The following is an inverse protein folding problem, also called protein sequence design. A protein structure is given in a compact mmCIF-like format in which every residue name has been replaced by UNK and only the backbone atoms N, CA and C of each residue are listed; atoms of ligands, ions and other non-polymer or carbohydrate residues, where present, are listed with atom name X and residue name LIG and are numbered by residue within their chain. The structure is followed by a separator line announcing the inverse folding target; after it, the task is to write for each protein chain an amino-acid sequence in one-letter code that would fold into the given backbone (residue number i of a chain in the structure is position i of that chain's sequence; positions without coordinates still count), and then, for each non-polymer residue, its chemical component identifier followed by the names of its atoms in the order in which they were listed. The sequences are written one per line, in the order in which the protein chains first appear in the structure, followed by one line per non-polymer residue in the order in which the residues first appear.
data_IF_309774015045
#
_entry.id   IF_309774015045
#
_cell.length_a   1.000
_cell.length_b   1.000
_cell.length_c   1.000
_cell.angle_alpha   90.00
_cell.angle_beta   90.00
_cell.angle_gamma   90.00
#
_symmetry.space_group_name_H-M   'P 1'
#
loop_
_entity.id
_entity.type
_entity.pdbx_description
1 polymer ?
#
# COMPACT_ATOMS: atom_id res chain seq x y z
N UNK A 1 13.39 -2.16 -1.45
CA UNK A 1 11.46 -2.46 -1.09
C UNK A 1 11.44 -2.79 0.08
N UNK A 2 9.79 -2.91 0.33
CA UNK A 2 9.65 -2.85 1.64
C UNK A 2 8.56 -4.41 1.44
N UNK A 3 8.54 -5.30 2.76
CA UNK A 3 8.09 -6.56 2.69
C UNK A 3 6.81 -5.85 3.60
N UNK A 4 5.20 -6.29 2.91
CA UNK A 4 4.37 -5.50 4.06
C UNK A 4 2.65 -6.58 3.89
N UNK A 5 2.15 -6.83 4.65
CA UNK A 5 1.27 -7.66 4.42
C UNK A 5 -0.14 -7.01 3.74
N UNK A 6 0.40 -5.40 4.38
CA UNK A 6 -0.91 -4.48 3.23
C UNK A 6 -0.34 -3.15 3.53
N UNK A 7 -1.54 -2.36 3.15
CA UNK A 7 -1.18 -0.71 3.76
C UNK A 7 -2.48 -0.56 4.21
N UNK A 8 -2.36 0.46 5.09
CA UNK A 8 -4.09 1.61 5.24
C UNK A 8 -4.15 2.54 4.69
N UNK A 9 -4.90 2.86 3.83
CA UNK A 9 -5.72 4.25 3.32
C UNK A 9 -6.84 4.72 3.79
N UNK A 10 -7.19 6.37 3.50
CA UNK A 10 -8.31 6.97 3.88
C UNK A 10 -8.90 7.27 2.71
N UNK A 11 -9.96 7.24 2.59
CA UNK A 11 -11.13 7.84 1.95
C UNK A 11 -11.43 9.12 2.60
N UNK A 12 -12.15 10.10 1.90
CA UNK A 12 -11.87 11.53 2.24
C UNK A 12 -13.40 11.51 1.95
N UNK A 13 -14.29 11.72 2.53
CA UNK A 13 -15.75 12.46 1.78
C UNK A 13 -16.37 13.26 2.44
N UNK A 14 -16.22 14.47 2.15
CA UNK A 14 -16.70 15.73 2.77
C UNK A 14 -15.93 15.97 4.08
N UNK A 15 -16.31 15.95 5.13
CA UNK A 15 -15.03 15.75 6.50
C UNK A 15 -14.45 14.49 6.64
N UNK A 16 -15.02 13.84 6.59
CA UNK A 16 -14.88 12.24 6.85
C UNK A 16 -14.19 11.36 6.65
N UNK A 17 -12.89 10.95 6.82
CA UNK A 17 -12.48 10.01 6.64
C UNK A 17 -12.32 8.73 7.28
N UNK A 18 -12.49 7.99 6.41
CA UNK A 18 -12.73 6.54 6.74
C UNK A 18 -11.79 5.62 5.99
N UNK A 19 -11.49 4.84 7.02
CA UNK A 19 -10.01 3.91 6.88
C UNK A 19 -10.22 2.80 6.06
N UNK A 20 -9.28 2.39 5.05
CA UNK A 20 -9.42 0.60 4.28
C UNK A 20 -8.00 0.42 4.63
N UNK A 21 -8.26 -0.91 4.48
CA UNK A 21 -6.63 -1.63 4.49
C UNK A 21 -6.71 -2.53 3.05
N UNK A 22 -5.71 -2.93 2.23
CA UNK A 22 -5.34 -2.89 1.20
C UNK A 22 -5.18 -3.94 1.33
N UNK A 23 -4.69 -5.44 0.27
CA UNK A 23 -3.88 -6.13 0.34
C UNK A 23 -4.13 -6.88 -0.82
N UNK A 24 -3.06 -7.80 -1.03
CA UNK A 24 -3.53 -9.28 -1.94
C UNK A 24 -3.55 -10.49 -1.33
N UNK A 25 -5.11 -11.29 -1.74
CA UNK A 25 -5.09 -12.48 -0.95
C UNK A 25 -4.26 -13.34 -1.54
N UNK A 26 -4.01 -13.74 0.05
CA UNK A 26 -2.70 -14.96 0.20
C UNK A 26 -1.61 -15.09 0.01
N UNK A 27 -1.02 -13.45 -0.26
CA UNK A 27 -0.06 -12.99 -0.37
C UNK A 27 0.55 -11.95 0.39
N UNK A 28 1.80 -11.70 0.73
CA UNK A 28 2.62 -10.66 1.57
C UNK A 28 2.84 -9.09 -0.36
N UNK A 29 3.10 -8.16 0.23
CA UNK A 29 2.92 -7.64 -0.66
C UNK A 29 4.62 -6.62 -0.90
N UNK A 30 5.32 -6.35 -1.75
CA UNK A 30 6.59 -5.23 -1.79
C UNK A 30 6.42 -4.09 -2.52
N UNK A 31 6.97 -3.05 -1.72
CA UNK A 31 6.31 -1.84 -2.58
C UNK A 31 7.65 -1.80 -3.03
N UNK A 32 7.72 -0.82 -3.81
CA UNK A 32 9.42 -0.25 -4.50
C UNK A 32 9.41 0.54 -3.19
N UNK A 33 10.81 0.77 -3.28
CA UNK A 33 11.53 1.80 -2.57
C UNK A 33 12.52 2.34 -2.39
N UNK A 34 12.86 3.96 -2.56
CA UNK A 34 14.81 4.06 -2.20
C UNK A 34 15.10 4.77 -1.32
N UNK A 35 16.30 4.85 -1.27
CA UNK A 35 17.09 5.19 -0.06
C UNK A 35 18.10 6.21 -0.40
N UNK A 36 18.66 7.06 0.40
CA UNK A 36 19.72 7.56 0.47
C UNK A 36 20.46 7.62 1.88
N UNK A 37 21.53 7.94 1.63
CA UNK A 37 22.22 7.83 3.67
C UNK A 37 22.32 8.97 4.32
N UNK A 38 21.45 10.19 3.57
CA UNK A 38 21.41 11.59 4.53
C UNK A 38 19.74 11.43 4.70
N UNK A 39 19.10 10.66 3.81
CA UNK A 39 17.53 11.46 4.00
C UNK A 39 16.59 10.27 4.29
N UNK A 40 17.05 8.94 4.23
CA UNK A 40 16.76 7.63 4.64
C UNK A 40 15.77 6.88 3.60
N UNK A 41 15.23 6.91 3.80
CA UNK A 41 13.90 6.26 3.05
C UNK A 41 12.57 6.40 2.49
N UNK A 42 11.71 6.15 1.44
CA UNK A 42 10.84 6.34 0.66
C UNK A 42 9.89 5.35 -0.17
N UNK A 43 8.75 5.24 0.28
CA UNK A 43 8.15 4.05 -0.32
C UNK A 43 7.79 4.77 -1.59
N UNK A 44 8.26 4.37 -3.07
CA UNK A 44 7.56 5.03 -4.29
C UNK A 44 5.80 4.86 -4.65
N UNK A 45 5.23 6.08 -4.49
CA UNK A 45 4.18 5.83 -5.06
C UNK A 45 3.90 6.11 -6.92
N UNK A 46 2.52 5.50 -6.94
CA UNK A 46 2.09 6.17 -8.59
C UNK A 46 0.71 6.04 -8.35
N UNK A 47 -0.49 6.36 -8.91
CA UNK A 47 -1.46 6.46 -9.38
C UNK A 47 -2.18 5.18 -9.02
N UNK A 48 -3.40 5.30 -8.77
CA UNK A 48 -4.07 4.41 -7.96
C UNK A 48 -4.74 3.57 -9.23
N UNK A 49 -4.70 2.14 -8.93
CA UNK A 49 -5.39 1.22 -9.71
C UNK A 49 -7.00 1.88 -9.50
N UNK A 50 -7.79 1.43 -10.97
CA UNK A 50 -8.94 1.51 -10.52
C UNK A 50 -10.09 0.96 -10.09
N UNK A 51 -9.58 0.08 -9.19
CA UNK A 51 -10.58 -0.43 -8.52
C UNK A 51 -10.40 -0.31 -6.89
N UNK A 52 -9.60 0.77 -6.91
CA UNK A 52 -8.90 1.14 -5.28
C UNK A 52 -9.19 3.10 -6.00
N UNK A 53 -9.07 3.46 -6.87
CA UNK A 53 -8.95 4.83 -7.15
C UNK A 53 -9.95 5.86 -6.49
N UNK A 54 -11.33 4.80 -5.78
CA UNK A 54 -12.34 5.86 -5.51
C UNK A 54 -11.90 6.02 -3.96
N UNK A 55 -10.87 5.29 -3.26
CA UNK A 55 -10.60 5.41 -1.94
C UNK A 55 -9.21 6.80 -1.56
N UNK A 56 -8.39 6.54 -2.54
CA UNK A 56 -6.84 7.34 -2.63
C UNK A 56 -6.36 7.54 -3.91
N UNK A 57 -6.06 8.80 -4.79
CA UNK A 57 -5.86 8.91 -5.98
C UNK A 57 -4.43 8.05 -6.42
N UNK A 58 -3.46 7.89 -4.84
CA UNK A 58 -2.16 6.98 -5.24
C UNK A 58 -2.06 6.31 -4.11
N UNK A 59 -0.98 5.29 -5.01
CA UNK A 59 -0.85 3.98 -4.43
C UNK A 59 0.40 3.30 -4.00
N UNK A 60 0.75 2.79 -3.11
CA UNK A 60 2.23 2.17 -3.26
C UNK A 60 2.48 1.95 -4.40
N UNK A 61 3.58 1.61 -4.82
CA UNK A 61 4.42 0.86 -6.28
C UNK A 61 4.71 -0.12 -6.19
N UNK A 62 3.97 -1.65 -6.31
CA UNK A 62 3.59 -2.95 -5.76
C UNK A 62 4.99 -4.11 -6.67
N UNK A 63 5.35 -4.51 -6.41
CA UNK A 63 6.45 -5.36 -6.77
C UNK A 63 5.96 -6.93 -6.91
N UNK A 64 6.02 -7.46 -8.36
CA UNK A 64 5.75 -8.86 -8.16
C UNK A 64 7.31 -9.38 -7.41
N UNK A 65 7.82 -10.40 -6.91
CA UNK A 65 8.64 -12.08 -7.23
C UNK A 65 10.15 -11.23 -8.42
N UNK A 66 9.77 -11.21 -9.36
CA UNK A 66 10.13 -11.44 -10.14
C UNK A 66 10.70 -9.49 -10.20
N UNK A 67 10.18 -8.75 -10.17
CA UNK A 67 10.13 -7.35 -10.74
C UNK A 67 11.32 -6.76 -9.63
N UNK A 68 11.41 -7.57 -8.20
CA UNK A 68 12.20 -7.21 -6.99
C UNK A 68 13.67 -7.27 -7.69
N UNK A 69 14.37 -7.96 -8.42
CA UNK A 69 15.57 -7.97 -8.93
C UNK A 69 15.70 -7.20 -9.81
N UNK A 70 14.58 -7.01 -10.71
CA UNK A 70 14.96 -5.73 -11.52
C UNK A 70 14.61 -4.45 -10.92
N UNK A 71 13.86 -4.06 -9.85
CA UNK A 71 13.70 -2.73 -9.12
C UNK A 71 15.78 -2.55 -8.59
N UNK A 72 15.88 -3.61 -7.84
CA UNK A 72 16.97 -3.42 -6.80
C UNK A 72 18.13 -3.21 -8.20
N UNK A 73 18.42 -3.58 -9.15
CA UNK A 73 19.20 -3.40 -10.06
C UNK A 73 19.28 -2.04 -10.87
N UNK A 74 17.65 -0.94 -10.75
CA UNK A 74 17.84 -0.08 -11.51
C UNK A 74 17.10 0.13 -12.35
N UNK A 75 16.24 -0.61 -12.74
CA UNK A 75 15.40 -0.67 -13.71
C UNK A 75 14.20 -0.20 -13.05
N UNK A 76 13.48 0.99 -13.34
CA UNK A 76 12.64 1.52 -12.63
C UNK A 76 11.27 2.36 -13.17
N UNK A 77 11.27 1.72 -14.72
CA UNK A 77 9.72 1.11 -15.45
C UNK A 77 9.46 -0.02 -15.08
N UNK A 78 8.43 -0.06 -14.68
CA UNK A 78 7.80 -1.70 -13.74
C UNK A 78 6.08 -2.01 -14.47
N UNK A 79 6.52 -2.16 -14.95
CA UNK A 79 4.89 -3.21 -15.30
C UNK A 79 4.18 -3.48 -14.06
N UNK A 80 2.67 -2.24 -13.98
CA UNK A 80 1.75 -2.95 -13.03
C UNK A 80 1.22 -3.98 -12.99
N UNK A 81 1.68 -5.43 -12.72
CA UNK A 81 0.92 -6.16 -13.13
C UNK A 81 -0.27 -7.11 -11.64
N UNK A 82 0.05 -6.51 -10.23
CA UNK A 82 -0.21 -7.03 -9.45
C UNK A 82 -2.22 -6.18 -9.11
N UNK A 83 -1.74 -4.88 -9.78
CA UNK A 83 -3.24 -4.26 -9.52
C UNK A 83 -4.54 -4.46 -9.37
N UNK A 84 -4.73 -5.61 -10.16
CA UNK A 84 -6.30 -5.99 -10.67
C UNK A 84 -6.12 -6.76 -9.83
N UNK A 85 -5.32 -7.57 -8.94
CA UNK A 85 -5.43 -9.00 -7.91
C UNK A 85 -5.76 -7.90 -6.33
N UNK A 86 -5.63 -6.39 -6.03
CA UNK A 86 -6.00 -5.97 -5.09
C UNK A 86 -7.25 -5.74 -4.73
N UNK A 87 -6.75 -6.54 -3.13
CA UNK A 87 -8.66 -5.92 -2.45
C UNK A 87 -8.27 -5.14 -1.30
N UNK A 88 -9.50 -5.26 -0.83
CA UNK A 88 -9.72 -3.88 0.23
C UNK A 88 -10.82 -3.92 1.22
N UNK A 89 -10.71 -3.41 2.31
CA UNK A 89 -12.07 -3.67 3.38
C UNK A 89 -11.93 -2.42 4.24
N UNK A 90 -13.72 -1.90 4.94
CA UNK A 90 -12.89 -0.98 5.68
C UNK A 90 -12.94 -1.73 7.21
N UNK A 91 -12.51 -0.40 8.03
CA UNK A 91 -11.43 -1.35 9.04
C UNK A 91 -11.84 -0.32 9.92
N UNK A 92 -11.55 -0.21 11.61
CA UNK A 92 -12.01 0.96 12.48
C UNK A 92 -11.32 2.28 12.59
N UNK A 93 -11.85 2.76 12.71
CA UNK A 93 -11.25 4.36 12.86
C UNK A 93 -10.15 4.48 14.34
N UNK A 94 -9.98 3.22 15.04
CA UNK A 94 -8.99 2.91 16.27
C UNK A 94 -7.58 3.39 15.68
N UNK A 95 -7.29 2.63 13.77
CA UNK A 95 -6.17 3.03 13.70
C UNK A 95 -5.53 4.29 13.08
N UNK A 96 -6.29 5.15 13.15
CA UNK A 96 -6.26 6.87 13.34
C UNK A 96 -5.44 7.33 14.53
N UNK A 97 -4.96 6.30 15.54
CA UNK A 97 -4.44 6.71 16.37
C UNK A 97 -3.20 5.61 15.88
N UNK A 98 -1.82 6.27 16.67
CA UNK A 98 -0.68 5.26 16.22
C UNK A 98 -0.82 4.82 18.13
N UNK A 99 -1.29 5.09 18.88
CA UNK A 99 -1.59 4.16 20.35
C UNK A 99 -2.12 3.14 20.12
N UNK A 100 -2.73 3.06 19.07
CA UNK A 100 -3.85 1.38 18.10
C UNK A 100 -2.63 0.62 17.95
N UNK A 101 -1.96 -0.47 18.61
CA UNK A 101 -1.55 -1.32 17.71
C UNK A 101 -1.57 -2.62 17.93
N UNK A 102 -2.66 -3.59 17.61
CA UNK A 102 -3.22 -4.61 17.92
C UNK A 102 -3.89 -4.96 17.09
N UNK A 103 -3.73 -6.53 16.67
CA UNK A 103 -4.08 -7.49 15.16
C UNK A 103 -5.95 -7.02 15.09
N UNK A 104 -6.79 -6.44 16.02
CA UNK A 104 -8.30 -6.18 15.71
C UNK A 104 -7.72 -5.17 14.88
N UNK A 105 -7.08 -4.27 14.34
CA UNK A 105 -7.16 -2.82 13.73
C UNK A 105 -7.12 -3.44 12.23
N UNK A 106 -6.94 -4.48 11.90
CA UNK A 106 -6.97 -5.77 10.62
C UNK A 106 -8.10 -6.44 10.54
N UNK A 107 -9.54 -6.10 11.34
CA UNK A 107 -10.72 -6.57 11.38
C UNK A 107 -11.41 -5.89 10.52
N UNK A 108 -12.07 -6.93 9.45
CA UNK A 108 -13.06 -6.16 8.85
C UNK A 108 -14.35 -5.15 9.80
N UNK A 109 -14.62 -4.55 9.21
CA UNK A 109 -16.08 -3.59 9.62
C UNK A 109 -16.98 -4.27 9.02
#
# INVERSE_FOLDING_TARGET
MYKRQGWYEWQRQENIKTPYFHFLPDNLLYFAGIYNLSSGCAVVTCESANNISHIHHRQPLLLDENQINEWISGKHEISRILDDQLSFYQVSKRVNSPKNNDKELLYKI
#
